data_IF_645718030439
#
_entry.id   IF_645718030439
#
_cell.length_a   1.000
_cell.length_b   1.000
_cell.length_c   1.000
_cell.angle_alpha   90.00
_cell.angle_beta   90.00
_cell.angle_gamma   90.00
#
_symmetry.space_group_name_H-M   'P 1'
#
loop_
_entity.id
_entity.type
_entity.pdbx_description
1 polymer ?
#
# COMPACT_ATOMS: atom_id res chain seq x y z
N UNK A 1 13.04 -7.25 -20.65
CA UNK A 1 12.58 -8.36 -21.29
C UNK A 1 11.53 -8.45 -22.44
N UNK A 2 10.16 -7.70 -22.10
CA UNK A 2 9.33 -8.04 -22.98
C UNK A 2 9.10 -7.76 -24.23
N UNK A 3 10.04 -6.66 -23.92
CA UNK A 3 9.90 -5.99 -25.61
C UNK A 3 11.03 -6.51 -26.10
N UNK A 4 12.30 -7.41 -25.74
CA UNK A 4 12.58 -7.91 -26.47
C UNK A 4 11.99 -9.63 -27.30
N UNK A 5 10.98 -10.13 -26.75
CA UNK A 5 10.58 -11.45 -26.73
C UNK A 5 9.35 -11.15 -27.59
N UNK A 6 8.78 -9.75 -27.05
CA UNK A 6 7.86 -9.49 -28.04
C UNK A 6 8.29 -9.12 -29.28
N UNK A 7 9.42 -7.84 -29.78
CA UNK A 7 9.64 -7.04 -30.92
C UNK A 7 10.65 -7.84 -31.74
N UNK A 8 11.65 -8.75 -30.71
CA UNK A 8 12.80 -9.14 -31.68
C UNK A 8 12.36 -10.84 -31.69
N UNK A 9 11.59 -11.64 -31.09
CA UNK A 9 11.20 -13.08 -30.84
C UNK A 9 10.31 -12.99 -31.87
N UNK A 10 9.38 -12.19 -31.95
CA UNK A 10 7.53 -12.27 -32.22
C UNK A 10 6.65 -13.31 -31.63
N UNK A 11 6.91 -13.47 -29.58
CA UNK A 11 6.40 -14.71 -29.58
C UNK A 11 5.34 -13.95 -28.73
N UNK A 12 4.75 -12.77 -29.23
CA UNK A 12 3.38 -11.96 -28.83
C UNK A 12 3.25 -12.62 -27.22
N UNK A 13 1.88 -12.79 -27.17
CA UNK A 13 1.55 -12.59 -25.16
C UNK A 13 2.22 -13.82 -25.13
N UNK A 14 2.68 -15.11 -25.57
CA UNK A 14 3.21 -16.14 -25.05
C UNK A 14 5.03 -15.37 -24.60
N UNK A 15 5.83 -14.47 -24.89
CA UNK A 15 7.06 -13.77 -24.93
C UNK A 15 6.87 -13.13 -23.48
N UNK A 16 5.91 -12.55 -23.61
CA UNK A 16 5.68 -11.53 -21.96
C UNK A 16 5.64 -12.19 -21.11
N UNK A 17 4.79 -13.64 -20.77
CA UNK A 17 4.74 -14.50 -19.79
C UNK A 17 6.14 -14.83 -19.56
N UNK A 18 7.31 -15.45 -20.75
CA UNK A 18 8.58 -16.01 -20.81
C UNK A 18 9.40 -15.04 -19.95
N UNK A 19 9.09 -13.93 -20.35
CA UNK A 19 9.93 -12.62 -19.86
C UNK A 19 9.59 -12.42 -18.34
N UNK A 20 8.06 -12.62 -18.12
CA UNK A 20 7.66 -12.12 -16.66
C UNK A 20 8.46 -13.51 -15.62
N UNK A 21 8.28 -14.87 -16.53
CA UNK A 21 8.97 -15.86 -15.73
C UNK A 21 10.33 -16.12 -15.79
N UNK A 22 11.17 -15.35 -16.77
CA UNK A 22 12.22 -15.73 -16.13
C UNK A 22 12.80 -14.39 -15.50
N UNK A 23 12.30 -13.39 -15.50
CA UNK A 23 12.67 -11.95 -14.69
C UNK A 23 12.09 -12.44 -12.88
N UNK A 24 11.12 -13.10 -12.64
CA UNK A 24 10.62 -13.85 -11.61
C UNK A 24 11.95 -14.87 -10.69
N UNK A 25 12.46 -15.58 -11.48
CA UNK A 25 13.32 -16.81 -11.39
C UNK A 25 14.50 -16.02 -11.10
N UNK A 26 15.13 -15.30 -11.80
CA UNK A 26 16.29 -14.51 -11.24
C UNK A 26 16.26 -13.95 -10.22
N UNK A 27 15.25 -12.73 -9.84
CA UNK A 27 15.17 -12.17 -8.96
C UNK A 27 14.58 -13.04 -7.79
N UNK A 28 13.95 -14.22 -7.56
CA UNK A 28 13.94 -15.22 -6.62
C UNK A 28 14.92 -15.71 -6.15
N UNK A 29 16.62 -16.17 -7.12
CA UNK A 29 17.15 -16.46 -6.86
C UNK A 29 18.51 -16.01 -6.33
N UNK A 30 18.53 -14.67 -6.82
CA UNK A 30 19.48 -13.29 -6.55
C UNK A 30 18.86 -13.07 -4.65
N UNK A 31 17.63 -13.01 -4.56
CA UNK A 31 16.78 -12.98 -3.42
C UNK A 31 17.55 -14.13 -2.33
N UNK A 32 17.23 -15.33 -3.00
CA UNK A 32 17.63 -16.71 -1.65
C UNK A 32 19.57 -16.59 -1.85
N UNK A 33 19.94 -16.11 -2.75
CA UNK A 33 22.08 -15.93 -2.31
C UNK A 33 22.00 -14.84 -1.03
N UNK A 34 21.23 -13.70 -1.45
CA UNK A 34 21.62 -12.97 -0.41
C UNK A 34 20.80 -13.06 1.16
N UNK A 35 19.71 -13.83 1.22
CA UNK A 35 19.24 -14.28 2.31
C UNK A 35 20.47 -15.12 3.01
N UNK A 36 20.64 -16.21 2.37
CA UNK A 36 21.57 -16.90 2.93
C UNK A 36 22.96 -16.76 3.34
N UNK A 37 23.36 -15.52 2.28
CA UNK A 37 24.87 -14.62 2.83
C UNK A 37 24.68 -14.04 4.64
N UNK A 38 23.54 -13.45 3.84
CA UNK A 38 23.16 -12.68 5.39
C UNK A 38 22.87 -13.66 6.76
N UNK A 39 22.68 -14.73 6.56
CA UNK A 39 22.15 -15.82 7.62
C UNK A 39 23.88 -16.56 8.48
N UNK A 40 24.32 -16.69 6.53
CA UNK A 40 25.51 -17.47 7.42
C UNK A 40 26.65 -16.53 8.09
N UNK A 41 26.23 -14.88 8.05
CA UNK A 41 27.11 -14.41 8.73
C UNK A 41 26.61 -13.86 10.37
N UNK A 42 25.46 -14.56 10.11
CA UNK A 42 24.99 -14.41 11.97
C UNK A 42 25.85 -15.48 12.73
N UNK A 43 26.62 -15.25 13.88
CA UNK A 43 26.92 -16.39 14.48
C UNK A 43 25.68 -16.42 15.53
N UNK A 44 25.13 -17.55 15.66
CA UNK A 44 24.41 -18.44 16.27
C UNK A 44 24.75 -19.34 17.18
N UNK A 45 24.35 -18.79 18.77
CA UNK A 45 25.37 -20.16 19.70
C UNK A 45 24.43 -20.82 19.54
N UNK A 46 23.08 -21.15 19.06
CA UNK A 46 22.30 -22.19 19.41
C UNK A 46 21.99 -22.81 18.31
N UNK A 47 22.27 -24.42 17.75
CA UNK A 47 21.11 -24.58 16.57
C UNK A 47 19.91 -24.20 16.07
N UNK A 48 19.50 -24.24 15.19
CA UNK A 48 18.18 -23.47 14.33
C UNK A 48 17.40 -24.52 14.47
N UNK A 49 16.47 -24.83 15.24
CA UNK A 49 15.22 -26.15 15.02
C UNK A 49 14.27 -25.36 13.34
N UNK A 50 14.65 -26.61 12.50
CA UNK A 50 13.81 -26.90 11.37
C UNK A 50 12.71 -25.92 11.19
N UNK A 51 11.63 -26.23 12.63
CA UNK A 51 9.91 -25.87 12.54
C UNK A 51 10.03 -25.53 14.10
N UNK A 52 9.34 -24.16 14.78
CA UNK A 52 9.04 -23.71 15.71
C UNK A 52 7.38 -23.51 15.69
N UNK A 53 6.90 -23.85 16.23
CA UNK A 53 5.15 -23.88 16.24
C UNK A 53 5.08 -22.56 16.96
N UNK A 54 5.66 -21.89 18.08
CA UNK A 54 5.32 -20.37 18.36
C UNK A 54 5.77 -19.48 17.33
N UNK A 55 6.97 -19.25 16.51
CA UNK A 55 6.93 -18.82 15.66
C UNK A 55 5.95 -18.89 14.47
N UNK A 56 5.96 -19.65 13.88
CA UNK A 56 4.68 -20.31 12.84
C UNK A 56 3.18 -19.38 13.78
N UNK A 57 3.04 -19.75 14.78
CA UNK A 57 1.59 -18.94 14.77
C UNK A 57 1.86 -17.77 14.90
N UNK A 58 3.03 -16.60 15.20
CA UNK A 58 2.89 -15.30 15.24
C UNK A 58 3.44 -15.00 14.05
N UNK A 59 3.83 -15.45 13.01
CA UNK A 59 3.78 -15.30 11.42
C UNK A 59 2.64 -15.22 11.08
N UNK A 60 1.48 -16.62 11.57
CA UNK A 60 -0.12 -16.65 11.51
C UNK A 60 -0.68 -14.88 11.72
N UNK A 61 -0.08 -14.85 12.87
CA UNK A 61 -1.22 -13.33 13.02
C UNK A 61 -0.98 -12.30 12.19
N UNK A 62 -0.03 -12.33 11.52
CA UNK A 62 -0.03 -11.12 10.55
C UNK A 62 -0.68 -11.72 9.27
N UNK A 63 0.13 -12.95 9.01
CA UNK A 63 -0.44 -13.13 7.30
C UNK A 63 -1.63 -13.34 7.19
N UNK A 64 -2.44 -14.13 7.70
CA UNK A 64 -3.95 -14.33 7.50
C UNK A 64 -4.35 -12.89 7.73
N UNK A 65 -4.41 -11.98 8.66
CA UNK A 65 -5.17 -10.56 8.20
C UNK A 65 -5.05 -10.28 7.15
N UNK A 66 -3.31 -10.14 6.78
CA UNK A 66 -3.04 -9.40 5.40
C UNK A 66 -3.35 -10.07 4.75
N UNK A 67 -3.50 -11.94 4.17
CA UNK A 67 -4.25 -12.50 3.07
C UNK A 67 -5.67 -11.78 3.29
N UNK A 68 -6.72 -11.84 4.14
CA UNK A 68 -7.67 -11.55 4.18
C UNK A 68 -7.71 -10.15 3.71
N UNK A 69 -7.70 -9.05 4.10
CA UNK A 69 -7.40 -8.14 3.45
C UNK A 69 -6.71 -7.56 2.11
N UNK A 70 -5.75 -8.59 1.56
CA UNK A 70 -5.73 -8.38 0.10
C UNK A 70 -7.25 -8.90 -1.12
N UNK A 71 -7.77 -10.14 -0.19
CA UNK A 71 -8.84 -10.57 -0.36
C UNK A 71 -9.95 -10.07 -0.80
N UNK A 72 -10.20 -9.09 -0.01
CA UNK A 72 -11.54 -8.46 0.35
C UNK A 72 -11.08 -7.27 -0.52
N UNK A 73 -10.05 -6.42 -0.98
CA UNK A 73 -9.40 -5.48 -2.18
C UNK A 73 -9.76 -5.82 -3.36
N UNK A 74 -9.56 -6.92 -3.61
CA UNK A 74 -9.89 -7.75 -4.67
C UNK A 74 -11.34 -7.81 -5.24
N UNK A 75 -11.96 -8.33 -4.31
CA UNK A 75 -13.45 -8.17 -4.35
C UNK A 75 -13.88 -7.26 -4.41
N UNK A 76 -13.25 -6.17 -3.76
CA UNK A 76 -13.96 -4.97 -3.79
C UNK A 76 -13.73 -4.17 -5.36
N UNK A 77 -12.35 -4.34 -5.79
CA UNK A 77 -12.38 -3.65 -6.88
C UNK A 77 -13.14 -4.44 -8.16
N UNK A 78 -13.51 -6.36 -8.19
CA UNK A 78 -14.40 -6.86 -9.02
C UNK A 78 -15.92 -5.83 -8.82
N UNK A 79 -16.38 -5.48 -7.56
CA UNK A 79 -17.45 -5.09 -7.60
C UNK A 79 -17.86 -3.79 -8.65
N UNK A 80 -16.39 -2.80 -8.04
CA UNK A 80 -16.54 -1.26 -8.74
C UNK A 80 -16.47 -1.89 -10.30
N UNK A 81 -15.68 -2.51 -10.72
CA UNK A 81 -15.65 -2.99 -11.88
C UNK A 81 -16.85 -3.48 -12.36
N UNK A 82 -17.90 -4.32 -11.90
CA UNK A 82 -19.17 -5.00 -12.57
C UNK A 82 -19.51 -3.38 -12.39
N UNK A 83 -19.84 -2.58 -11.49
CA UNK A 83 -20.85 -1.09 -11.62
C UNK A 83 -19.98 -0.35 -12.83
N UNK A 84 -18.94 -0.46 -12.99
CA UNK A 84 -18.19 0.62 -14.75
C UNK A 84 -18.83 -0.13 -15.62
N UNK A 85 -18.97 -1.67 -15.58
CA UNK A 85 -19.42 -2.26 -17.03
C UNK A 85 -21.10 -2.23 -17.65
N UNK A 86 -21.58 -1.26 -16.23
CA UNK A 86 -23.04 -0.92 -16.84
C UNK A 86 -23.03 0.81 -17.34
N UNK A 87 -21.71 1.11 -17.69
CA UNK A 87 -21.73 2.44 -18.44
C UNK A 87 -20.93 2.27 -19.63
N UNK A 88 -21.09 1.72 -20.51
CA UNK A 88 -20.49 1.44 -21.66
C UNK A 88 -18.96 1.26 -21.88
N UNK A 89 -18.69 1.27 -23.41
CA UNK A 89 -17.37 0.52 -23.67
C UNK A 89 -16.56 2.04 -23.61
N UNK A 90 -16.92 3.13 -23.98
CA UNK A 90 -16.07 4.36 -24.00
C UNK A 90 -15.29 4.55 -22.35
N UNK A 91 -16.76 4.70 -21.08
CA UNK A 91 -15.96 4.47 -19.93
C UNK A 91 -15.30 3.36 -19.32
N UNK A 92 -15.34 2.07 -19.92
CA UNK A 92 -14.61 0.89 -19.80
C UNK A 92 -13.11 1.26 -19.98
N UNK A 93 -13.06 2.33 -21.29
CA UNK A 93 -11.44 2.05 -22.07
C UNK A 93 -10.66 3.13 -21.32
N UNK A 94 -11.76 4.09 -20.85
CA UNK A 94 -11.22 5.59 -19.70
C UNK A 94 -10.80 5.16 -18.65
N UNK A 95 -11.60 4.23 -18.04
CA UNK A 95 -11.09 3.58 -16.54
C UNK A 95 -9.88 2.84 -16.55
N UNK A 96 -9.83 1.55 -17.56
CA UNK A 96 -8.92 0.82 -17.81
C UNK A 96 -7.31 1.44 -17.95
N UNK A 97 -7.07 2.78 -18.57
CA UNK A 97 -6.24 3.06 -18.54
C UNK A 97 -6.09 4.37 -17.78
N UNK A 98 -7.09 4.83 -17.00
CA UNK A 98 -6.17 5.74 -16.04
C UNK A 98 -6.26 4.80 -14.79
N UNK A 99 -6.58 3.56 -14.46
CA UNK A 99 -5.99 2.22 -13.78
C UNK A 99 -4.57 1.92 -13.89
N UNK A 100 -4.32 1.71 -14.91
CA UNK A 100 -3.20 1.56 -14.74
C UNK A 100 -1.82 2.69 -14.51
N UNK A 101 -2.62 3.71 -14.63
CA UNK A 101 -1.37 4.89 -14.35
C UNK A 101 -2.32 5.36 -12.77
N UNK A 102 -3.14 4.88 -12.18
CA UNK A 102 -3.23 4.93 -10.82
C UNK A 102 -2.46 4.06 -10.10
N UNK A 103 -2.64 2.58 -10.21
CA UNK A 103 -1.34 1.72 -10.03
C UNK A 103 -0.07 1.78 -9.99
N UNK A 104 0.33 2.54 -10.69
CA UNK A 104 1.74 2.96 -10.93
C UNK A 104 2.03 3.65 -9.52
N UNK A 105 0.85 4.65 -9.23
CA UNK A 105 1.26 5.49 -8.60
C UNK A 105 0.79 4.83 -6.57
N UNK A 106 0.23 4.05 -6.62
CA UNK A 106 -0.05 3.41 -5.03
C UNK A 106 0.67 2.16 -5.70
N UNK A 107 1.09 1.51 -6.47
CA UNK A 107 2.47 0.87 -6.01
C UNK A 107 3.89 1.33 -5.58
N UNK A 108 4.29 2.13 -6.21
CA UNK A 108 5.23 3.47 -5.69
C UNK A 108 4.91 3.81 -4.14
N UNK A 109 3.47 4.29 -3.88
CA UNK A 109 3.36 4.62 -2.19
C UNK A 109 3.33 2.89 -1.41
N UNK A 110 3.09 2.32 -1.64
CA UNK A 110 3.16 0.76 -0.92
C UNK A 110 4.20 0.04 -0.45
N UNK A 111 5.26 0.53 -1.38
CA UNK A 111 6.27 0.23 -1.58
C UNK A 111 7.56 0.70 -0.62
N UNK A 112 7.15 2.38 -0.55
CA UNK A 112 7.88 3.05 0.59
C UNK A 112 7.45 2.84 1.91
N UNK A 113 5.57 2.12 1.67
CA UNK A 113 4.77 1.43 2.76
C UNK A 113 5.83 0.41 3.88
N UNK A 114 6.22 -0.18 2.84
CA UNK A 114 6.70 -1.68 3.14
C UNK A 114 8.21 -1.52 3.94
N UNK A 115 8.73 -0.22 3.32
CA UNK A 115 9.88 0.14 3.73
C UNK A 115 9.58 0.56 5.31
N UNK A 116 8.54 1.12 5.55
CA UNK A 116 8.50 1.96 7.19
C UNK A 116 8.07 0.48 7.96
N UNK A 117 7.11 -0.17 7.30
CA UNK A 117 6.93 -1.39 7.91
C UNK A 117 7.95 -2.03 8.65
N UNK A 118 8.87 -2.47 7.52
CA UNK A 118 10.39 -3.02 8.03
C UNK A 118 11.02 -2.22 9.49
N UNK A 119 11.05 -0.87 8.84
CA UNK A 119 11.60 -0.17 9.84
C UNK A 119 10.98 -0.02 11.17
N UNK A 120 9.89 0.02 11.43
CA UNK A 120 9.60 -0.07 12.31
C UNK A 120 9.47 -1.26 13.25
N UNK A 121 8.93 -2.59 12.57
CA UNK A 121 9.47 -4.19 13.32
C UNK A 121 10.51 -4.16 13.64
N UNK A 122 11.37 -3.95 13.16
CA UNK A 122 13.02 -4.03 13.86
C UNK A 122 13.59 -3.03 14.82
N UNK A 123 13.04 -1.42 14.83
CA UNK A 123 13.09 -0.63 15.70
C UNK A 123 11.98 -1.18 17.03
N UNK A 124 11.28 -1.48 16.50
CA UNK A 124 10.35 -2.21 17.48
C UNK A 124 10.97 -3.68 18.19
N UNK A 125 11.53 -4.24 18.04
CA UNK A 125 12.31 -5.42 18.15
C UNK A 125 13.84 -5.18 18.88
N UNK A 126 14.12 -3.72 18.60
CA UNK A 126 15.27 -3.01 19.63
C UNK A 126 14.99 -2.27 20.62
N UNK A 127 13.58 -1.97 20.90
CA UNK A 127 13.03 -0.95 22.33
C UNK A 127 13.10 0.20 21.35
N UNK A 128 13.40 0.75 20.76
CA UNK A 128 14.06 1.96 20.23
C UNK A 128 12.41 2.69 19.68
N UNK A 129 11.48 3.23 20.48
CA UNK A 129 10.28 3.62 20.12
C UNK A 129 10.17 5.02 19.37
N UNK A 130 11.17 5.49 19.83
CA UNK A 130 11.66 7.36 19.49
C UNK A 130 11.64 7.37 18.05
N UNK A 131 12.47 6.29 17.39
CA UNK A 131 12.76 5.58 15.88
C UNK A 131 11.78 6.02 15.04
N UNK A 132 10.52 5.14 15.66
CA UNK A 132 9.27 4.98 15.04
C UNK A 132 8.52 6.06 14.49
N UNK A 133 8.53 7.19 15.38
CA UNK A 133 8.03 8.34 15.22
C UNK A 133 8.91 9.06 14.52
N UNK A 134 10.13 8.99 14.06
CA UNK A 134 11.01 9.62 13.15
C UNK A 134 10.77 9.35 12.22
N UNK A 135 10.82 7.50 11.69
CA UNK A 135 10.84 7.15 10.72
C UNK A 135 9.11 7.15 10.25
N UNK A 136 8.23 7.33 10.95
CA UNK A 136 6.80 7.81 10.23
C UNK A 136 6.68 9.53 9.93
N UNK A 137 7.64 10.65 10.22
CA UNK A 137 7.80 11.76 9.51
C UNK A 137 8.41 11.70 8.83
N UNK A 138 10.09 11.01 8.79
CA UNK A 138 10.46 10.72 7.30
C UNK A 138 9.76 10.39 5.98
N UNK A 139 8.77 8.93 6.53
CA UNK A 139 8.14 8.35 5.64
C UNK A 139 7.18 9.22 4.66
N UNK A 140 6.15 10.48 5.94
CA UNK A 140 6.07 11.06 4.87
C UNK A 140 6.15 12.33 4.11
N UNK A 141 7.67 12.46 4.63
CA UNK A 141 8.31 13.57 4.02
C UNK A 141 8.94 12.79 2.46
N UNK A 142 9.04 11.42 2.56
CA UNK A 142 9.33 10.84 1.58
C UNK A 142 8.17 10.70 0.55
N UNK A 143 7.27 10.51 0.44
CA UNK A 143 6.22 9.74 0.11
C UNK A 143 5.45 11.26 -0.87
N UNK A 144 5.81 12.45 -0.06
CA UNK A 144 5.77 13.46 -0.14
C UNK A 144 6.11 14.16 -1.24
N UNK A 145 7.65 14.02 -1.31
CA UNK A 145 8.90 14.14 -2.34
C UNK A 145 8.33 13.47 -3.26
N UNK A 146 7.80 12.39 -3.25
CA UNK A 146 7.52 11.33 -4.79
C UNK A 146 6.00 12.00 -5.38
N UNK A 147 4.59 12.15 -4.35
CA UNK A 147 3.53 12.42 -4.68
C UNK A 147 2.94 13.73 -5.24
N UNK A 148 4.07 15.13 -5.03
CA UNK A 148 4.82 16.20 -5.27
C UNK A 148 4.71 16.56 -6.93
N UNK A 149 5.45 15.57 -7.84
CA UNK A 149 5.79 15.68 -9.18
C UNK A 149 5.09 14.55 -9.81
N UNK A 150 4.06 13.65 -8.80
CA UNK A 150 3.58 13.01 -9.61
C UNK A 150 2.10 13.36 -9.67
N UNK A 151 1.70 14.25 -9.10
CA UNK A 151 0.66 14.61 -9.16
C UNK A 151 0.29 16.14 -9.96
N UNK A 152 1.71 16.63 -10.23
CA UNK A 152 1.65 17.55 -10.89
C UNK A 152 1.78 17.14 -12.67
N UNK A 153 2.75 15.69 -12.75
CA UNK A 153 2.35 15.34 -13.96
C UNK A 153 1.04 15.05 -14.64
N UNK A 154 -0.18 14.38 -12.95
CA UNK A 154 -1.05 14.12 -13.73
C UNK A 154 -2.10 15.29 -14.37
N UNK A 155 -1.69 16.28 -14.01
CA UNK A 155 -2.38 17.11 -13.56
C UNK A 155 -2.00 17.84 -15.16
N UNK A 156 -0.77 18.08 -15.53
CA UNK A 156 -0.43 19.17 -16.14
C UNK A 156 -0.20 17.82 -18.00
N UNK A 157 0.19 16.57 -17.66
CA UNK A 157 0.28 15.91 -18.47
C UNK A 157 -0.40 14.88 -19.01
N UNK A 158 -1.25 14.44 -17.76
CA UNK A 158 -3.01 13.68 -17.82
C UNK A 158 -3.22 13.29 -18.94
N UNK A 159 -3.36 14.54 -20.07
CA UNK A 159 -4.19 13.89 -21.63
C UNK A 159 -2.97 13.12 -21.89
N UNK A 160 -1.63 13.48 -22.16
CA UNK A 160 -0.49 12.48 -22.64
C UNK A 160 -0.33 11.09 -22.33
N UNK A 161 -0.32 11.07 -21.13
CA UNK A 161 -0.48 9.66 -19.79
C UNK A 161 -1.45 8.96 -20.22
N UNK A 162 -2.72 9.53 -20.76
CA UNK A 162 -3.91 8.58 -20.80
C UNK A 162 -3.91 7.98 -21.96
N UNK A 163 -3.74 8.73 -23.12
CA UNK A 163 -2.88 8.73 -24.50
C UNK A 163 -2.08 7.98 -24.88
N UNK A 164 -1.12 7.11 -24.16
CA UNK A 164 -0.15 6.21 -23.89
C UNK A 164 -0.84 4.53 -23.55
N UNK A 165 -2.13 4.65 -23.41
CA UNK A 165 -2.92 3.31 -23.32
C UNK A 165 -3.97 3.70 -23.92
N UNK A 166 -3.98 4.43 -24.82
CA UNK A 166 -5.23 4.69 -26.24
C UNK A 166 -5.18 4.83 -27.53
N UNK A 167 -6.07 4.22 -28.58
CA UNK A 167 -5.21 3.99 -29.65
C UNK A 167 -5.97 5.67 -30.31
N UNK A 168 -6.28 6.27 -29.70
CA UNK A 168 -7.25 6.96 -30.13
C UNK A 168 -7.00 8.67 -29.15
N UNK A 169 -6.44 9.50 -29.07
CA UNK A 169 -6.09 10.99 -28.86
C UNK A 169 -7.67 11.99 -28.31
N UNK A 170 -8.25 11.60 -28.74
CA UNK A 170 -9.55 12.35 -28.58
C UNK A 170 -11.06 11.27 -28.30
N UNK A 171 -12.43 11.63 -27.88
CA UNK A 171 -13.36 10.81 -27.91
C UNK A 171 -13.82 11.00 -26.09
N UNK A 172 -14.71 10.42 -25.70
CA UNK A 172 -15.65 10.05 -24.57
C UNK A 172 -14.57 8.80 -23.83
N UNK A 173 -13.89 8.18 -24.22
CA UNK A 173 -12.76 7.22 -23.32
C UNK A 173 -11.60 8.34 -22.70
N UNK A 174 -11.71 8.74 -23.81
CA UNK A 174 -10.11 9.69 -23.55
C UNK A 174 -10.56 10.74 -21.77
N UNK A 175 -11.74 11.41 -22.55
CA UNK A 175 -12.56 12.37 -20.84
C UNK A 175 -12.45 11.81 -19.83
N UNK A 176 -13.35 10.54 -20.03
CA UNK A 176 -13.30 9.24 -18.98
C UNK A 176 -11.79 9.63 -18.45
N UNK A 177 -10.95 8.85 -19.18
CA UNK A 177 -9.60 8.81 -18.14
C UNK A 177 -8.89 10.18 -17.89
N UNK A 178 -9.41 10.98 -18.44
CA UNK A 178 -8.81 12.68 -18.15
C UNK A 178 -9.50 12.88 -16.87
N UNK A 179 -10.85 12.66 -16.94
CA UNK A 179 -11.73 12.89 -15.57
C UNK A 179 -11.09 12.26 -14.37
N UNK A 180 -11.28 10.90 -14.51
CA UNK A 180 -10.54 9.82 -12.86
C UNK A 180 -9.20 11.05 -12.59
N UNK A 181 -8.33 11.32 -13.49
CA UNK A 181 -6.74 11.25 -13.14
C UNK A 181 -6.81 12.57 -12.39
N UNK A 182 -7.87 13.44 -12.80
CA UNK A 182 -8.41 15.08 -12.21
C UNK A 182 -8.89 14.99 -11.13
N UNK A 183 -9.72 13.59 -10.53
CA UNK A 183 -10.76 13.48 -9.74
C UNK A 183 -9.52 13.01 -8.52
N UNK A 184 -8.85 11.96 -8.63
CA UNK A 184 -7.82 11.34 -8.15
C UNK A 184 -6.57 11.93 -7.56
N UNK A 185 -5.77 12.71 -8.39
CA UNK A 185 -4.63 13.30 -8.27
C UNK A 185 -4.58 13.61 -7.07
N UNK A 186 -5.13 15.00 -6.59
CA UNK A 186 -4.66 15.63 -5.42
C UNK A 186 -5.50 15.01 -4.04
N UNK A 187 -5.94 13.71 -3.94
CA UNK A 187 -5.92 12.98 -3.31
C UNK A 187 -5.02 11.75 -2.70
N UNK A 188 -4.01 12.15 -3.88
CA UNK A 188 -2.82 11.12 -3.53
C UNK A 188 -2.00 11.50 -2.22
N UNK A 189 -1.96 13.28 -1.67
CA UNK A 189 -1.55 13.21 -0.65
C UNK A 189 -1.88 12.51 0.78
N UNK A 190 -3.58 12.05 0.42
CA UNK A 190 -4.07 11.31 1.29
C UNK A 190 -3.86 10.47 1.46
N UNK A 191 -4.09 9.85 0.42
CA UNK A 191 -3.69 8.06 0.58
C UNK A 191 -2.61 7.80 0.78
N UNK A 192 -1.23 8.69 0.47
CA UNK A 192 0.58 8.45 0.84
C UNK A 192 0.30 8.29 2.11
N UNK A 193 -0.11 9.27 3.18
CA UNK A 193 -0.32 9.26 4.13
C UNK A 193 -1.15 8.27 4.94
N UNK A 194 -1.97 7.84 4.40
CA UNK A 194 -2.64 6.47 4.86
C UNK A 194 -1.47 5.29 4.86
N UNK A 195 -1.15 5.16 3.48
CA UNK A 195 -0.25 3.73 3.18
C UNK A 195 0.87 3.91 4.42
N UNK A 196 1.55 4.88 4.44
CA UNK A 196 2.82 5.04 5.64
C UNK A 196 2.24 4.85 7.12
N UNK A 197 1.12 5.15 7.43
CA UNK A 197 0.59 4.75 8.76
C UNK A 197 0.03 3.45 8.85
N UNK A 198 -0.62 3.03 7.78
CA UNK A 198 -0.80 1.36 7.42
C UNK A 198 0.58 0.54 7.96
N UNK A 199 1.52 1.23 7.06
CA UNK A 199 2.59 0.31 7.00
C UNK A 199 3.38 0.74 8.67
N UNK A 200 3.47 1.17 9.30
CA UNK A 200 3.69 1.65 10.65
C UNK A 200 2.91 0.42 11.71
N UNK A 201 1.28 0.70 11.48
CA UNK A 201 0.47 -0.20 12.07
C UNK A 201 0.81 -1.90 11.94
N UNK A 202 1.42 -2.05 10.88
CA UNK A 202 1.83 -3.22 10.57
C UNK A 202 3.03 -3.97 11.05
N UNK A 203 3.96 -2.48 10.83
CA UNK A 203 5.50 -3.00 11.66
C UNK A 203 5.48 -3.14 12.64
N UNK A 204 4.24 -2.33 13.67
CA UNK A 204 4.06 -2.78 15.06
C UNK A 204 3.13 -4.07 15.30
N UNK A 205 2.72 -4.76 14.82
CA UNK A 205 2.02 -6.17 14.92
C UNK A 205 0.49 -5.85 15.24
N UNK A 206 -0.21 -4.15 14.63
CA UNK A 206 -1.42 -3.38 14.92
C UNK A 206 -2.29 -3.78 13.74
N UNK A 207 -2.56 -5.83 13.88
CA UNK A 207 -3.01 -5.85 12.73
C UNK A 207 -4.48 -5.81 12.55
N UNK A 208 -5.00 -5.81 13.82
CA UNK A 208 -6.62 -5.30 14.40
C UNK A 208 -7.30 -4.10 13.65
N UNK A 209 -6.00 -2.94 13.87
CA UNK A 209 -6.18 -1.64 13.86
C UNK A 209 -6.13 -1.15 12.47
N UNK A 210 -5.35 -1.95 11.39
CA UNK A 210 -5.03 -1.70 9.96
C UNK A 210 -6.14 -2.41 9.46
N UNK A 211 -6.45 -3.17 9.64
CA UNK A 211 -7.73 -4.26 9.32
C UNK A 211 -9.16 -3.55 9.14
N UNK A 212 -9.43 -3.38 10.49
CA UNK A 212 -10.44 -2.00 10.77
C UNK A 212 -10.35 -0.67 9.53
N UNK A 213 -9.44 -0.06 9.57
CA UNK A 213 -9.04 1.00 8.50
C UNK A 213 -9.17 0.80 7.16
N UNK A 214 -8.79 -0.80 6.79
CA UNK A 214 -8.71 -0.79 5.30
C UNK A 214 -9.82 -1.28 4.91
N UNK A 215 -11.26 -1.96 6.07
CA UNK A 215 -12.06 -2.23 5.50
C UNK A 215 -13.28 -1.05 5.62
N UNK A 216 -12.81 -0.29 6.26
CA UNK A 216 -13.44 0.63 6.77
C UNK A 216 -13.65 1.75 5.25
N UNK A 217 -12.68 1.63 4.59
CA UNK A 217 -12.40 2.25 4.17
C UNK A 217 -12.67 1.63 2.36
N UNK A 218 -12.58 0.45 2.36
CA UNK A 218 -13.36 -0.58 1.03
C UNK A 218 -14.75 -0.16 1.24
N UNK A 219 -15.49 -0.83 2.40
CA UNK A 219 -16.58 -1.07 2.51
C UNK A 219 -17.37 0.74 2.28
N UNK A 220 -16.84 1.50 2.25
CA UNK A 220 -17.26 2.80 2.45
C UNK A 220 -17.15 3.24 0.63
N UNK A 221 -15.91 3.11 0.17
CA UNK A 221 -15.95 3.00 -1.15
C UNK A 221 -16.89 2.37 -1.91
N UNK A 222 -16.74 1.15 -1.76
CA UNK A 222 -17.83 0.26 -2.80
C UNK A 222 -19.28 0.74 -2.25
N UNK A 223 -20.01 1.17 -0.78
CA UNK A 223 -21.06 1.43 -0.86
C UNK A 223 -21.64 3.07 -1.59
N UNK A 224 -20.36 4.06 -1.31
CA UNK A 224 -20.67 5.02 -1.74
C UNK A 224 -20.46 5.11 -3.35
N UNK A 225 -19.56 4.55 -3.98
CA UNK A 225 -19.73 4.04 -5.61
C UNK A 225 -21.28 3.30 -5.65
N UNK A 226 -21.87 2.37 -5.08
CA UNK A 226 -22.97 2.00 -5.17
C UNK A 226 -24.01 2.89 -5.61
N UNK A 227 -24.18 4.04 -4.35
CA UNK A 227 -25.16 4.78 -3.94
C UNK A 227 -25.40 5.97 -4.58
N UNK A 228 -23.81 6.55 -5.59
CA UNK A 228 -23.68 7.63 -5.79
C UNK A 228 -23.31 7.34 -7.63
N UNK A 229 -23.14 6.49 -8.06
CA UNK A 229 -23.63 5.55 -9.44
C UNK A 229 -24.61 5.75 -9.90
N UNK A 230 -25.99 5.57 -9.37
CA UNK A 230 -27.37 5.38 -9.37
C UNK A 230 -27.74 7.17 -9.64
N UNK A 231 -27.22 8.23 -8.81
CA UNK A 231 -27.49 9.57 -8.95
C UNK A 231 -26.54 10.35 -9.84
N UNK A 232 -25.60 10.34 -9.91
CA UNK A 232 -24.46 11.28 -10.73
C UNK A 232 -23.48 10.14 -11.46
N UNK A 233 -24.12 9.21 -11.73
CA UNK A 233 -23.63 8.19 -12.95
C UNK A 233 -21.91 7.53 -12.76
N UNK A 234 -21.00 7.61 -13.46
CA UNK A 234 -19.79 7.26 -13.57
C UNK A 234 -18.91 8.02 -12.52
N UNK A 235 -19.57 9.44 -12.70
CA UNK A 235 -18.14 9.99 -11.76
C UNK A 235 -18.93 9.85 -10.24
N UNK A 236 -19.95 9.29 -10.08
CA UNK A 236 -20.42 8.89 -8.72
C UNK A 236 -19.26 7.86 -8.08
N UNK A 237 -18.80 7.36 -8.54
CA UNK A 237 -17.76 5.94 -9.20
C UNK A 237 -16.68 6.77 -8.43
N UNK A 238 -15.69 7.29 -8.80
CA UNK A 238 -14.78 8.16 -9.34
C UNK A 238 -14.38 8.90 -7.68
N UNK A 239 -15.55 9.90 -7.41
CA UNK A 239 -15.87 10.65 -6.36
C UNK A 239 -15.77 9.50 -4.81
N UNK A 240 -16.06 8.44 -5.13
CA UNK A 240 -16.27 7.45 -3.87
C UNK A 240 -14.33 7.04 -3.28
N UNK A 241 -13.51 6.96 -4.15
CA UNK A 241 -12.12 6.59 -3.93
C UNK A 241 -11.62 8.13 -2.95
N UNK A 242 -11.75 8.93 -3.03
CA UNK A 242 -11.39 10.11 -2.37
C UNK A 242 -11.69 9.94 -1.11
N UNK A 243 -13.11 9.70 -0.74
CA UNK A 243 -13.83 9.62 0.66
C UNK A 243 -13.66 8.05 1.16
N UNK A 244 -13.53 7.30 0.86
CA UNK A 244 -12.59 6.07 1.43
C UNK A 244 -11.33 6.36 1.95
N UNK A 245 -10.50 7.21 0.77
CA UNK A 245 -9.01 7.34 0.98
C UNK A 245 -8.64 8.45 2.49
N UNK A 246 -10.05 9.35 2.73
CA UNK A 246 -10.32 10.36 3.50
C UNK A 246 -10.61 9.61 4.91
N UNK A 247 -11.21 9.07 4.73
CA UNK A 247 -11.84 8.21 6.52
C UNK A 247 -11.01 7.14 6.63
N UNK A 248 -10.07 6.76 5.58
CA UNK A 248 -9.11 5.34 6.29
C UNK A 248 -8.06 6.18 6.20
N UNK A 249 -7.75 7.21 6.41
CA UNK A 249 -6.44 7.66 6.56
C UNK A 249 -6.64 8.22 8.28
N UNK A 250 -7.74 8.91 8.10
CA UNK A 250 -8.52 9.50 9.42
C UNK A 250 -8.15 8.35 10.82
N UNK A 251 -9.17 7.17 10.36
CA UNK A 251 -8.76 5.84 11.01
C UNK A 251 -7.69 4.75 11.53
N UNK A 252 -6.60 5.28 10.36
CA UNK A 252 -5.28 5.04 10.55
C UNK A 252 -4.57 5.71 11.80
N UNK A 253 -4.24 7.06 11.39
CA UNK A 253 -3.96 8.07 12.29
C UNK A 253 -4.57 7.94 13.85
N UNK A 254 -5.59 8.04 13.63
CA UNK A 254 -6.43 7.79 15.12
C UNK A 254 -5.70 6.40 15.80
N UNK A 255 -6.06 5.54 15.20
CA UNK A 255 -4.67 4.08 15.53
C UNK A 255 -3.40 4.74 16.02
N UNK A 256 -2.39 5.05 14.84
CA UNK A 256 -1.28 5.82 15.47
C UNK A 256 -1.14 6.37 16.08
N UNK A 257 -1.88 7.30 16.53
CA UNK A 257 -1.68 8.25 17.77
C UNK A 257 -2.31 7.41 18.97
N UNK A 258 -2.95 6.91 19.24
CA UNK A 258 -3.66 6.20 19.81
C UNK A 258 -2.77 5.56 20.64
N UNK A 259 -1.54 4.67 19.96
CA UNK A 259 -1.03 3.80 19.93
C UNK A 259 0.63 4.57 19.93
N UNK A 260 0.75 5.76 19.87
CA UNK A 260 1.97 6.32 20.26
C UNK A 260 1.76 6.95 21.58
N UNK A 261 0.18 7.58 22.49
CA UNK A 261 0.37 7.69 23.50
C UNK A 261 0.05 6.94 24.51
N UNK A 262 -0.39 5.39 23.94
CA UNK A 262 -0.18 4.58 25.13
C UNK A 262 1.32 3.66 25.34
N UNK A 263 2.39 3.70 24.58
CA UNK A 263 3.66 3.58 24.75
C UNK A 263 3.90 4.92 25.43
N UNK A 264 4.16 5.88 25.12
CA UNK A 264 4.29 7.22 25.72
C UNK A 264 4.09 7.14 27.53
N UNK A 265 2.98 6.85 27.81
CA UNK A 265 2.27 6.09 29.08
C UNK A 265 3.26 5.27 29.72
N UNK A 266 3.34 4.21 28.97
CA UNK A 266 4.13 2.85 29.83
C UNK A 266 5.61 3.23 30.12
N UNK A 267 6.19 3.85 29.09
CA UNK A 267 7.75 4.35 29.14
C UNK A 267 7.86 4.96 30.58
N UNK A 268 6.92 6.03 30.44
CA UNK A 268 6.43 7.05 31.69
C UNK A 268 6.38 6.31 33.24
N UNK A 269 5.66 5.08 33.13
CA UNK A 269 5.70 4.13 34.59
C UNK A 269 6.50 3.45 34.54
N UNK A 270 7.29 2.71 33.74
CA UNK A 270 8.73 2.02 34.07
C UNK A 270 9.76 3.11 34.50
N UNK A 271 10.05 4.17 34.22
CA UNK A 271 10.92 5.03 34.52
C UNK A 271 10.73 5.36 35.99
N UNK A 272 9.27 5.68 36.46
CA UNK A 272 9.16 5.67 37.91
C UNK A 272 8.97 4.70 38.26
N UNK A 273 8.84 3.52 38.09
CA UNK A 273 9.64 2.39 38.70
C UNK A 273 10.64 2.14 39.31
N UNK A 274 11.89 2.34 37.98
CA UNK A 274 12.98 2.05 38.11
C UNK A 274 13.54 3.67 39.45
N UNK A 275 12.82 4.82 39.12
CA UNK A 275 12.83 5.98 40.21
C UNK A 275 13.16 5.27 41.74
N UNK A 276 11.61 4.57 41.86
CA UNK A 276 11.39 3.99 43.06
C UNK A 276 12.14 3.01 43.56
N UNK A 277 12.83 2.14 42.59
CA UNK A 277 13.43 0.97 43.25
C UNK A 277 14.55 1.73 43.31
N UNK A 278 15.27 2.50 43.09
CA UNK A 278 16.76 3.08 43.02
C UNK A 278 16.73 3.76 44.35
N UNK A 279 15.35 4.54 45.36
CA UNK A 279 15.25 4.78 46.08
C UNK A 279 14.82 4.55 47.51
N UNK A 280 15.01 2.94 46.98
CA UNK A 280 14.33 1.76 48.17
C UNK A 280 16.16 1.25 48.51
N UNK A 281 17.22 1.59 47.32
CA UNK A 281 18.33 0.55 47.70
C UNK A 281 18.85 1.74 48.36
N UNK A 282 19.27 2.64 48.66
CA UNK A 282 19.58 3.91 49.61
C UNK A 282 19.04 3.83 50.88
#
# INVERSE_FOLDING_TARGET
>A
MDYIFVRFLAMGVAGVAWATFICQGISCVLAIVVVFRHLGALQSEKKAVWFSMPVFLQICTVAIPSILQQSFVSVGNIIIQSLINGFGASVIAGYAAAIKLNNLVITSFTTLANGISNYTSQNLGAGKYERIHDGFKAGIKMVWTLSVPLVLLYVIAGRWLVYLFMDSSSGPAMDTGILILRILAPFYFVVSVKLVTDGVLRGSSMMGAFMIATFTDLILRVSIAAVLSSKLGSIGIWSAWPVGWALGTMLSLFFYFRAKKNHFLLKSREMVQIEEEEKLEV
#
